data_IF_807258686893
#
_entry.id   IF_807258686893
#
_cell.length_a   1.000
_cell.length_b   1.000
_cell.length_c   1.000
_cell.angle_alpha   90.00
_cell.angle_beta   90.00
_cell.angle_gamma   90.00
#
_symmetry.space_group_name_H-M   'P 1'
#
loop_
_entity.id
_entity.type
_entity.pdbx_description
1 polymer ?
#
# COMPACT_ATOMS: atom_id res chain seq x y z
N UNK A 1 6.09 13.04 -20.03
CA UNK A 1 5.43 11.97 -19.64
C UNK A 1 6.50 11.50 -18.44
N UNK A 2 6.01 11.57 -17.33
CA UNK A 2 6.84 10.94 -16.36
C UNK A 2 5.80 9.28 -16.17
N UNK A 3 6.66 8.29 -15.84
CA UNK A 3 6.18 6.76 -15.43
C UNK A 3 6.68 6.69 -14.38
N UNK A 4 5.82 5.89 -13.56
CA UNK A 4 6.61 5.33 -11.89
C UNK A 4 6.13 4.04 -12.12
N UNK A 5 6.67 2.81 -10.83
CA UNK A 5 6.11 1.51 -10.43
C UNK A 5 5.89 1.43 -9.64
N UNK A 6 4.07 0.79 -9.33
CA UNK A 6 4.01 0.60 -8.16
C UNK A 6 4.36 -0.72 -8.14
N UNK A 7 4.91 -1.73 -7.10
CA UNK A 7 4.95 -2.75 -6.52
C UNK A 7 3.93 -2.95 -5.11
N UNK A 8 3.11 -4.06 -5.00
CA UNK A 8 2.48 -4.14 -3.63
C UNK A 8 2.42 -5.52 -3.52
N UNK A 9 2.54 -5.75 -2.42
CA UNK A 9 2.79 -7.10 -1.25
C UNK A 9 2.39 -7.12 -0.41
N UNK A 10 1.63 -8.34 -0.04
CA UNK A 10 1.04 -8.88 1.63
C UNK A 10 1.89 -9.75 2.47
N UNK A 11 2.42 -9.25 3.52
CA UNK A 11 2.67 -10.10 4.51
C UNK A 11 2.43 -9.63 5.75
N UNK A 12 2.91 -10.31 7.03
CA UNK A 12 2.74 -10.13 8.79
C UNK A 12 3.91 -9.76 9.13
N UNK A 13 4.19 -8.50 8.94
CA UNK A 13 5.61 -7.88 9.29
C UNK A 13 5.21 -7.69 10.80
N UNK A 14 4.66 -7.22 11.13
CA UNK A 14 4.27 -6.61 12.66
C UNK A 14 4.01 -8.05 13.72
N UNK A 15 3.72 -9.13 13.19
CA UNK A 15 3.67 -10.42 14.00
C UNK A 15 2.31 -10.25 14.28
N UNK A 16 1.37 -9.92 14.17
CA UNK A 16 0.28 -9.98 14.90
C UNK A 16 -0.87 -10.64 14.35
N UNK A 17 -0.99 -11.30 13.46
CA UNK A 17 -1.56 -12.04 12.41
C UNK A 17 -2.67 -11.72 11.56
N UNK A 18 -2.69 -10.24 11.66
CA UNK A 18 -3.20 -9.61 9.91
C UNK A 18 -1.85 -9.41 9.49
N UNK A 19 -2.28 -9.34 8.26
CA UNK A 19 -1.30 -8.91 6.96
C UNK A 19 -1.74 -7.96 6.75
N UNK A 20 -0.57 -6.63 6.86
CA UNK A 20 -0.22 -5.65 5.88
C UNK A 20 -0.19 -5.41 4.31
N UNK A 21 -0.11 -4.72 4.01
CA UNK A 21 -0.14 -3.97 2.54
C UNK A 21 0.92 -3.55 2.12
N UNK A 22 2.21 -3.57 1.89
CA UNK A 22 3.16 -2.82 1.40
C UNK A 22 3.20 -2.49 0.14
N UNK A 23 3.21 -1.06 -0.37
CA UNK A 23 3.47 -0.27 -1.51
C UNK A 23 4.99 0.47 -1.41
N UNK A 24 5.85 0.09 -2.58
CA UNK A 24 6.82 0.52 -3.27
C UNK A 24 6.84 1.22 -4.42
N UNK A 25 6.94 2.76 -4.65
CA UNK A 25 6.89 3.31 -6.00
C UNK A 25 8.07 3.76 -6.15
N UNK A 26 8.54 3.10 -7.33
CA UNK A 26 9.69 3.51 -7.73
C UNK A 26 9.77 4.78 -9.28
N UNK A 27 10.84 5.49 -9.84
CA UNK A 27 10.83 6.02 -10.37
C UNK A 27 11.55 5.58 -11.66
N UNK A 28 11.69 4.22 -11.61
CA UNK A 28 12.20 3.22 -12.52
C UNK A 28 12.49 2.42 -12.31
N UNK A 29 12.72 0.98 -12.91
CA UNK A 29 13.02 -0.34 -12.68
C UNK A 29 14.36 -0.52 -11.65
N UNK A 30 15.02 0.51 -11.54
CA UNK A 30 15.99 0.37 -10.38
C UNK A 30 16.61 1.21 -9.73
N UNK A 31 15.34 2.42 -9.25
CA UNK A 31 15.34 2.82 -8.60
C UNK A 31 16.21 2.69 -7.37
N UNK A 32 17.19 3.34 -6.51
CA UNK A 32 17.97 3.05 -5.32
C UNK A 32 17.52 3.30 -4.42
N UNK A 33 16.25 4.60 -4.51
CA UNK A 33 15.28 5.19 -3.04
C UNK A 33 14.25 5.19 -3.31
N UNK A 34 13.46 4.00 -3.15
CA UNK A 34 11.81 4.01 -3.45
C UNK A 34 11.13 4.49 -2.20
N UNK A 35 10.26 5.30 -2.30
CA UNK A 35 8.93 5.46 -1.47
C UNK A 35 8.62 4.17 -0.80
N UNK A 36 8.29 3.95 0.29
CA UNK A 36 8.04 2.62 0.77
C UNK A 36 6.93 3.55 1.89
N UNK A 37 5.40 2.61 1.65
CA UNK A 37 4.19 3.46 2.70
C UNK A 37 3.91 1.74 2.75
N UNK A 38 3.32 1.50 4.15
CA UNK A 38 2.75 0.36 4.24
C UNK A 38 1.27 0.68 5.14
N UNK A 39 0.25 -0.33 4.86
CA UNK A 39 -1.25 -0.05 5.10
C UNK A 39 -1.67 -1.50 5.92
N UNK A 40 -1.90 -0.93 7.59
CA UNK A 40 -2.26 -1.81 8.18
C UNK A 40 -3.82 -2.31 8.67
N UNK A 41 -4.65 -2.86 9.02
CA UNK A 41 -6.03 -3.42 9.62
C UNK A 41 -6.01 -3.33 10.84
N UNK A 42 -6.48 -2.46 11.77
CA UNK A 42 -6.67 -1.87 13.12
C UNK A 42 -7.94 -2.95 13.59
N UNK A 43 -8.42 -3.64 13.08
CA UNK A 43 -9.38 -4.64 12.96
C UNK A 43 -9.19 -6.29 12.53
N UNK A 44 -8.31 -6.20 12.27
CA UNK A 44 -7.71 -7.45 11.54
C UNK A 44 -8.36 -7.96 10.64
N UNK A 45 -9.57 -7.78 10.04
CA UNK A 45 -10.27 -7.86 9.07
C UNK A 45 -10.04 -8.02 7.90
N UNK A 46 -8.70 -7.55 7.57
CA UNK A 46 -8.85 -7.19 6.20
C UNK A 46 -9.53 -5.65 5.37
N UNK A 47 -9.85 -5.23 5.93
CA UNK A 47 -9.98 -3.52 5.66
C UNK A 47 -8.65 -3.19 6.35
N UNK A 48 -7.92 -2.12 5.11
CA UNK A 48 -7.06 -1.34 5.69
C UNK A 48 -7.55 0.41 6.15
N UNK A 49 -7.08 0.42 7.15
CA UNK A 49 -7.39 2.04 7.82
C UNK A 49 -6.44 3.00 8.22
N UNK A 50 -5.19 2.22 8.89
CA UNK A 50 -3.90 2.74 9.22
C UNK A 50 -2.92 2.45 8.20
N UNK A 51 -2.10 3.52 8.01
CA UNK A 51 -0.83 3.40 7.13
C UNK A 51 0.15 4.10 7.68
N UNK A 52 1.16 4.06 7.51
CA UNK A 52 2.68 4.60 7.91
C UNK A 52 2.49 5.62 7.55
N UNK A 53 3.01 7.23 7.83
CA UNK A 53 2.83 8.29 7.64
C UNK A 53 3.85 8.27 6.54
N UNK A 54 3.15 8.92 5.23
CA UNK A 54 4.32 9.21 3.90
C UNK A 54 5.07 10.22 4.32
N UNK A 55 6.61 9.86 4.45
CA UNK A 55 7.61 11.24 3.87
C UNK A 55 7.29 11.43 2.57
N UNK A 56 6.50 12.72 1.85
CA UNK A 56 6.11 12.82 0.52
C UNK A 56 5.76 11.74 -0.41
N UNK A 57 4.95 10.84 -0.55
CA UNK A 57 4.74 9.72 -0.99
C UNK A 57 4.39 10.26 -2.64
N UNK A 58 4.11 11.84 -3.16
CA UNK A 58 3.68 11.69 -4.70
C UNK A 58 4.71 12.40 -4.82
N UNK A 59 6.08 12.76 -3.88
CA UNK A 59 7.30 13.46 -4.83
C UNK A 59 7.12 14.98 -4.75
N UNK A 60 5.98 15.93 -4.33
CA UNK A 60 5.89 17.08 -5.02
C UNK A 60 6.26 18.38 -3.90
N UNK A 61 6.95 17.60 -2.98
CA UNK A 61 7.82 18.17 -1.32
C UNK A 61 7.08 18.92 -0.43
N UNK A 62 5.44 17.96 -0.23
CA UNK A 62 4.56 18.71 0.79
C UNK A 62 4.49 17.61 1.67
N UNK A 63 5.38 17.61 2.42
CA UNK A 63 5.54 16.35 4.04
C UNK A 63 4.32 17.19 4.83
N UNK A 64 3.76 18.04 4.57
CA UNK A 64 2.75 18.52 5.66
C UNK A 64 0.86 18.55 4.88
N UNK A 65 1.04 17.80 3.93
CA UNK A 65 -0.24 17.65 2.93
C UNK A 65 -0.80 16.40 3.11
N UNK A 66 -0.23 15.48 3.85
CA UNK A 66 0.16 13.93 4.31
C UNK A 66 -1.73 13.28 4.19
N UNK A 67 -2.91 13.65 4.06
CA UNK A 67 -4.05 13.09 4.65
C UNK A 67 -4.93 12.77 2.93
N UNK A 68 -4.40 13.74 2.45
CA UNK A 68 -5.11 12.89 1.22
C UNK A 68 -4.59 11.99 0.36
N UNK A 69 -3.16 11.74 -0.12
CA UNK A 69 -2.35 10.49 -0.30
C UNK A 69 -2.30 9.42 0.84
N UNK A 70 -2.65 9.76 2.23
CA UNK A 70 -2.92 8.34 3.07
C UNK A 70 -4.36 7.78 2.69
N UNK A 71 -5.37 8.36 2.15
CA UNK A 71 -6.80 8.00 1.79
C UNK A 71 -6.73 7.27 0.49
N UNK A 72 -6.00 8.06 -0.61
CA UNK A 72 -5.63 7.95 -2.11
C UNK A 72 -4.96 6.22 -1.60
N UNK A 73 -3.73 5.95 -1.02
CA UNK A 73 -3.17 4.66 -0.78
C UNK A 73 -4.14 3.89 0.01
N UNK A 74 -4.75 4.17 1.26
CA UNK A 74 -5.73 3.29 1.75
C UNK A 74 -6.90 2.79 0.56
N UNK A 75 -6.95 3.55 -0.12
CA UNK A 75 -8.23 3.27 -1.50
C UNK A 75 -7.74 1.98 -2.40
N UNK A 76 -6.54 2.55 -2.68
CA UNK A 76 -5.65 1.21 -3.50
C UNK A 76 -5.33 0.14 -2.62
N UNK A 77 -4.73 0.07 -1.57
CA UNK A 77 -4.63 -1.48 -0.83
C UNK A 77 -5.65 -2.13 -0.37
N UNK A 78 -6.83 -1.29 -0.10
CA UNK A 78 -8.25 -1.75 0.04
C UNK A 78 -8.70 -2.63 -1.41
N UNK A 79 -8.40 -2.29 -2.38
CA UNK A 79 -8.53 -2.22 -3.88
C UNK A 79 -7.92 -3.91 -4.01
N UNK A 80 -6.49 -3.65 -3.97
CA UNK A 80 -5.42 -4.86 -3.86
C UNK A 80 -5.98 -6.09 -2.86
N UNK A 81 -6.44 -5.80 -1.51
CA UNK A 81 -7.06 -6.95 -1.24
C UNK A 81 -8.34 -7.07 -1.90
N UNK A 82 -9.42 -6.60 -1.93
CA UNK A 82 -10.38 -7.09 -2.67
C UNK A 82 -10.19 -8.05 -3.98
N UNK A 83 -9.09 -7.65 -4.86
CA UNK A 83 -8.29 -8.59 -6.31
C UNK A 83 -8.20 -9.86 -5.04
N UNK A 84 -7.02 -9.82 -4.34
CA UNK A 84 -6.90 -11.08 -4.12
C UNK A 84 -8.06 -11.81 -3.23
N UNK A 85 -9.36 -11.48 -2.29
CA UNK A 85 -10.28 -12.08 -2.17
C UNK A 85 -10.55 -12.50 -3.42
N UNK A 86 -10.35 -11.70 -4.85
CA UNK A 86 -11.15 -12.40 -5.82
C UNK A 86 -10.30 -13.53 -6.94
N UNK A 87 -9.22 -13.74 -6.32
CA UNK A 87 -8.21 -14.44 -6.81
C UNK A 87 -8.36 -16.16 -5.79
N UNK A 88 -8.63 -15.81 -4.72
CA UNK A 88 -8.64 -16.88 -3.20
C UNK A 88 -9.93 -17.44 -3.58
N UNK A 89 -11.19 -17.05 -3.67
CA UNK A 89 -12.66 -17.13 -4.96
C UNK A 89 -12.61 -18.14 -6.02
N UNK A 90 -11.95 -18.12 -7.03
CA UNK A 90 -11.44 -18.73 -8.08
C UNK A 90 -10.35 -19.79 -7.81
N UNK A 91 -10.04 -20.07 -6.93
CA UNK A 91 -9.49 -21.71 -6.55
C UNK A 91 -10.71 -22.57 -5.77
N UNK A 92 -12.01 -21.79 -5.32
CA UNK A 92 -13.05 -22.67 -4.88
C UNK A 92 -14.12 -23.51 -6.05
N UNK A 93 -13.89 -23.50 -7.27
CA UNK A 93 -14.41 -23.71 -8.61
C UNK A 93 -13.45 -25.23 -9.23
#
# INVERSE_FOLDING_TARGET
MGSFIIHLTTDDFEGDASKEILMEVLNAPNDPDPLLVYASSSEKNGFYDRSSSPGDADGDGDVEGDIDDKILFLKLANAFAAMKGYTAKQKKK
#
